data_IF_698756672427
#
_entry.id   IF_698756672427
#
_cell.length_a   1.000
_cell.length_b   1.000
_cell.length_c   1.000
_cell.angle_alpha   90.00
_cell.angle_beta   90.00
_cell.angle_gamma   90.00
#
_symmetry.space_group_name_H-M   'P 1'
#
loop_
_entity.id
_entity.type
_entity.pdbx_description
1 polymer ?
#
# COMPACT_ATOMS: atom_id res chain seq x y z
N UNK A 1 -19.29 1.56 -6.92
CA UNK A 1 -18.23 0.04 -7.02
C UNK A 1 -17.17 -0.09 -7.64
N UNK A 2 -16.50 -0.77 -6.87
CA UNK A 2 -15.08 -1.39 -8.00
C UNK A 2 -14.19 0.13 -7.93
N UNK A 3 -14.13 0.95 -7.22
CA UNK A 3 -13.48 1.96 -7.07
C UNK A 3 -12.65 2.18 -5.67
N UNK A 4 -10.72 2.49 -5.89
CA UNK A 4 -10.58 2.07 -4.55
C UNK A 4 -9.27 2.17 -4.33
N UNK A 5 -8.62 2.80 -6.06
CA UNK A 5 -7.50 3.66 -6.16
C UNK A 5 -7.17 5.05 -5.50
N UNK A 6 -6.12 4.89 -5.24
CA UNK A 6 -5.44 6.11 -4.12
C UNK A 6 -6.16 8.08 -5.06
N UNK A 7 -6.10 7.74 -6.62
CA UNK A 7 -6.43 8.87 -7.11
C UNK A 7 -8.02 8.84 -7.19
N UNK A 8 -8.42 8.18 -7.40
CA UNK A 8 -10.01 7.90 -7.83
C UNK A 8 -10.99 7.76 -6.49
N UNK A 9 -10.00 7.56 -5.20
CA UNK A 9 -10.21 8.03 -3.57
C UNK A 9 -10.37 9.67 -3.32
N UNK A 10 -9.12 10.05 -3.83
CA UNK A 10 -8.97 11.30 -3.21
C UNK A 10 -9.67 12.24 -4.39
N UNK A 11 -10.16 12.01 -5.46
CA UNK A 11 -10.49 12.55 -6.22
C UNK A 11 -12.50 12.59 -5.90
N UNK A 12 -12.96 11.61 -5.60
CA UNK A 12 -14.38 11.21 -5.05
C UNK A 12 -14.61 11.86 -3.40
N UNK A 13 -13.66 12.33 -2.91
CA UNK A 13 -14.01 12.63 -1.86
C UNK A 13 -14.74 13.88 -1.52
N UNK A 14 -14.08 15.27 -2.52
CA UNK A 14 -14.74 16.32 -2.11
C UNK A 14 -16.08 16.63 -2.99
N UNK A 15 -16.61 15.34 -3.77
CA UNK A 15 -17.35 15.50 -4.55
C UNK A 15 -19.01 14.48 -3.36
N UNK A 16 -18.31 14.49 -2.23
CA UNK A 16 -19.11 13.73 -1.51
C UNK A 16 -19.29 12.03 -1.15
N UNK A 17 -18.35 11.65 -1.45
CA UNK A 17 -18.49 10.13 -1.30
C UNK A 17 -17.71 9.17 -0.35
N UNK A 18 -18.15 8.58 0.78
CA UNK A 18 -18.19 8.11 1.75
C UNK A 18 -17.47 7.16 2.11
N UNK A 19 -17.95 5.76 1.36
CA UNK A 19 -17.56 4.42 1.18
C UNK A 19 -16.62 3.97 -0.19
N UNK A 20 -15.71 3.51 -0.39
CA UNK A 20 -15.33 2.54 -1.30
C UNK A 20 -15.13 1.11 -1.63
N UNK A 21 -15.72 0.61 -2.82
CA UNK A 21 -15.31 -1.01 -2.22
C UNK A 21 -14.50 -1.30 -3.75
N UNK A 22 -13.65 -1.96 -3.23
CA UNK A 22 -12.72 -2.62 -4.34
C UNK A 22 -11.40 -3.52 -4.09
N UNK A 23 -11.01 -3.90 -4.91
CA UNK A 23 -9.81 -5.18 -4.63
C UNK A 23 -8.74 -4.78 -5.30
N UNK A 24 -8.57 -3.42 -5.65
CA UNK A 24 -7.63 -2.69 -5.75
C UNK A 24 -5.99 -2.97 -4.90
N UNK A 25 -6.25 -2.78 -3.24
CA UNK A 25 -5.06 -3.06 -2.50
C UNK A 25 -4.33 -4.77 -2.55
N UNK A 26 -5.53 -5.61 -2.45
CA UNK A 26 -4.72 -7.31 -2.67
C UNK A 26 -4.21 -7.54 -4.10
N UNK A 27 -5.14 -6.89 -4.93
CA UNK A 27 -4.56 -7.63 -6.27
C UNK A 27 -3.53 -6.34 -6.49
N UNK A 28 -2.93 -5.19 -6.19
CA UNK A 28 -2.20 -4.99 -6.53
C UNK A 28 -0.34 -5.43 -5.69
N UNK A 29 -0.61 -6.08 -4.90
CA UNK A 29 -0.24 -6.58 -3.67
C UNK A 29 0.06 -8.55 -4.40
N UNK A 30 -0.45 -9.11 -4.95
CA UNK A 30 -0.58 -10.41 -5.53
C UNK A 30 0.14 -9.98 -7.03
N UNK A 31 0.02 -8.43 -7.71
CA UNK A 31 0.96 -8.23 -8.84
C UNK A 31 2.58 -7.30 -8.38
N UNK A 32 2.76 -7.75 -7.60
CA UNK A 32 3.95 -7.12 -6.58
C UNK A 32 4.05 -5.92 -6.69
N UNK A 33 3.17 -5.15 -6.44
CA UNK A 33 2.97 -3.51 -5.85
C UNK A 33 2.24 -3.09 -4.96
N UNK A 34 3.20 -2.28 -4.12
CA UNK A 34 3.39 -1.76 -2.70
C UNK A 34 2.71 -0.49 -2.59
N UNK A 35 1.64 -0.07 -2.04
CA UNK A 35 1.29 1.22 -2.07
C UNK A 35 2.13 1.68 -0.64
N UNK A 36 2.77 3.15 -1.08
CA UNK A 36 3.52 3.56 0.01
C UNK A 36 3.25 5.33 0.35
N UNK A 37 3.60 5.61 1.74
CA UNK A 37 3.09 6.87 1.95
C UNK A 37 4.04 8.15 0.53
N UNK A 38 5.01 7.86 1.06
CA UNK A 38 5.93 8.75 0.15
C UNK A 38 7.12 7.93 -0.67
N UNK A 39 6.98 7.14 -1.43
CA UNK A 39 7.46 6.45 -2.32
C UNK A 39 6.56 6.24 -3.62
N UNK A 40 5.36 6.32 -3.50
CA UNK A 40 4.28 5.80 -4.43
C UNK A 40 4.03 4.42 -4.31
N UNK A 41 4.23 3.85 -5.81
CA UNK A 41 3.75 2.58 -6.09
C UNK A 41 5.03 2.00 -6.17
N UNK A 42 5.59 1.07 -5.36
CA UNK A 42 6.74 0.31 -5.45
C UNK A 42 6.87 -0.91 -6.37
N UNK A 43 7.21 -1.28 -7.89
CA UNK A 43 7.23 -2.81 -7.94
C UNK A 43 8.12 -2.98 -7.37
N UNK A 44 8.25 -4.52 -6.53
CA UNK A 44 9.10 -4.93 -6.20
C UNK A 44 10.09 -6.18 -6.82
N UNK A 45 9.40 -6.43 -8.20
CA UNK A 45 10.00 -7.16 -8.86
C UNK A 45 11.15 -6.59 -9.19
N UNK A 46 11.22 -4.81 -9.18
CA UNK A 46 11.97 -4.39 -10.41
C UNK A 46 13.53 -4.82 -9.60
N UNK A 47 15.10 -4.83 -10.47
CA UNK A 47 16.06 -5.50 -10.00
C UNK A 47 16.76 -4.43 -8.93
N UNK A 48 16.52 -3.05 -9.12
CA UNK A 48 16.84 -1.82 -8.27
C UNK A 48 16.35 -2.51 -6.79
N UNK A 49 15.27 -3.27 -6.60
CA UNK A 49 14.37 -3.46 -4.99
C UNK A 49 15.64 -4.60 -4.48
N UNK A 50 16.56 -5.37 -5.25
CA UNK A 50 17.08 -6.89 -4.92
C UNK A 50 18.05 -6.18 -3.43
N UNK A 51 18.41 -4.67 -3.79
CA UNK A 51 19.31 -4.64 -2.89
C UNK A 51 19.08 -3.30 -1.78
N UNK A 52 17.91 -3.09 -1.85
CA UNK A 52 17.44 -2.20 -0.66
C UNK A 52 16.99 -2.56 0.55
N UNK A 53 18.18 -2.41 1.16
CA UNK A 53 18.02 -3.03 2.43
C UNK A 53 17.29 -2.03 4.06
N UNK A 54 15.98 -1.30 3.05
CA UNK A 54 15.23 -0.80 4.05
C UNK A 54 13.28 -1.01 3.59
N UNK A 55 12.73 -0.18 4.66
CA UNK A 55 11.19 -1.15 4.63
C UNK A 55 10.76 -0.13 3.65
N UNK A 56 9.83 -0.39 2.61
CA UNK A 56 8.81 0.20 2.14
C UNK A 56 8.46 1.41 2.69
N UNK A 57 8.01 1.47 4.14
CA UNK A 57 7.66 2.69 5.00
C UNK A 57 8.37 2.55 6.17
N UNK A 58 8.74 3.59 6.25
CA UNK A 58 9.63 3.85 7.68
C UNK A 58 8.29 4.18 8.90
N UNK A 59 7.55 5.10 8.60
CA UNK A 59 6.51 5.40 9.55
C UNK A 59 4.89 4.23 9.43
N UNK A 60 5.36 3.02 8.43
CA UNK A 60 3.86 1.95 8.59
C UNK A 60 4.55 1.26 9.83
N UNK A 61 2.82 0.59 10.35
CA UNK A 61 3.52 -0.23 11.57
C UNK A 61 2.57 -1.42 10.74
N UNK A 62 2.83 -2.43 9.69
CA UNK A 62 3.10 -3.02 9.26
C UNK A 62 3.87 -4.51 9.30
N UNK A 63 3.77 -5.86 9.81
CA UNK A 63 4.86 -6.30 9.62
C UNK A 63 5.83 -6.62 9.04
N UNK A 64 5.38 -6.21 7.88
CA UNK A 64 6.26 -6.21 6.40
C UNK A 64 6.92 -5.22 7.01
N UNK A 65 6.95 -3.93 7.32
CA UNK A 65 7.76 -2.15 7.20
C UNK A 65 8.44 -2.65 9.02
N UNK A 66 7.76 -3.13 10.08
CA UNK A 66 8.38 -3.32 11.04
C UNK A 66 9.49 -4.27 10.80
N UNK A 67 9.69 -5.25 10.48
CA UNK A 67 10.57 -6.75 10.57
C UNK A 67 11.17 -6.98 9.39
N UNK A 68 10.89 -6.20 8.10
CA UNK A 68 11.11 -6.58 6.72
C UNK A 68 11.58 -5.91 5.84
N UNK A 69 12.42 -5.94 4.95
CA UNK A 69 12.80 -4.82 4.08
C UNK A 69 12.14 -5.26 2.51
N UNK A 70 12.81 -4.16 1.28
CA UNK A 70 12.28 -4.56 0.04
C UNK A 70 13.03 -5.72 -0.46
N UNK A 71 14.56 -5.86 0.02
CA UNK A 71 15.50 -6.75 -0.65
C UNK A 71 14.45 -8.09 -0.57
N UNK A 72 14.44 -8.31 0.93
CA UNK A 72 13.96 -9.92 1.56
C UNK A 72 12.32 -10.17 0.45
N UNK A 73 12.00 -8.59 0.30
CA UNK A 73 10.47 -9.19 -0.29
C UNK A 73 10.94 -9.64 -1.50
N UNK A 74 11.46 -8.62 -2.54
CA UNK A 74 12.15 -9.18 -3.62
C UNK A 74 12.56 -10.67 -3.65
N UNK A 75 13.16 -10.73 -2.55
CA UNK A 75 13.61 -12.73 -2.52
C UNK A 75 12.84 -13.56 -2.43
N UNK A 76 11.67 -13.06 -2.03
CA UNK A 76 10.39 -13.95 -1.40
C UNK A 76 9.40 -13.93 -3.35
N UNK A 77 9.62 -12.98 -3.46
CA UNK A 77 8.84 -13.09 -4.89
C UNK A 77 9.35 -13.62 -5.81
N UNK A 78 11.00 -13.75 -6.11
CA UNK A 78 11.69 -14.41 -6.70
C UNK A 78 11.86 -15.80 -6.19
N UNK A 79 11.48 -16.25 -5.56
CA UNK A 79 11.46 -17.57 -4.73
C UNK A 79 10.22 -18.23 -4.81
N UNK A 80 9.29 -17.13 -5.15
CA UNK A 80 7.83 -17.22 -5.39
C UNK A 80 6.90 -18.27 -4.13
N UNK A 81 7.39 -17.44 -3.04
CA UNK A 81 7.14 -17.56 -1.78
C UNK A 81 5.51 -16.97 -1.26
N UNK A 82 4.60 -18.03 -0.67
CA UNK A 82 3.45 -17.21 -0.75
C UNK A 82 3.41 -16.41 0.65
N UNK A 83 4.43 -15.68 1.02
CA UNK A 83 4.86 -15.31 1.58
C UNK A 83 4.94 -13.95 1.94
N UNK A 84 5.35 -13.83 0.62
CA UNK A 84 5.05 -12.69 -0.49
C UNK A 84 3.84 -11.79 -0.43
N UNK A 85 2.96 -12.71 -0.72
CA UNK A 85 1.53 -12.26 -0.78
C UNK A 85 0.65 -12.20 0.30
N UNK A 86 1.43 -12.32 1.12
CA UNK A 86 0.86 -12.36 2.55
C UNK A 86 1.32 -10.87 3.44
N UNK A 87 2.49 -10.71 3.23
CA UNK A 87 3.53 -9.98 3.70
C UNK A 87 2.76 -8.28 2.66
N UNK A 88 2.51 -8.64 1.37
CA UNK A 88 2.06 -7.24 1.04
C UNK A 88 0.98 -6.91 1.29
N UNK A 89 0.11 -8.03 1.12
CA UNK A 89 -1.65 -7.62 1.35
C UNK A 89 -1.43 -7.32 2.39
N UNK A 90 -1.11 -7.16 3.55
CA UNK A 90 -1.20 -6.86 4.85
C UNK A 90 -0.80 -5.80 5.06
N UNK A 91 0.47 -5.26 3.91
CA UNK A 91 0.92 -3.73 4.05
C UNK A 91 -0.04 -2.64 3.13
N UNK A 92 -0.27 -3.35 2.13
CA UNK A 92 -1.27 -2.38 1.33
C UNK A 92 -2.81 -2.00 2.12
N UNK A 93 -3.23 -3.15 2.92
CA UNK A 93 -4.44 -2.80 3.61
C UNK A 93 -4.07 -1.95 4.55
N UNK A 94 -3.02 -1.64 5.26
CA UNK A 94 -2.30 -0.88 6.65
C UNK A 94 -2.51 0.69 6.16
N UNK A 95 -1.65 0.44 4.92
CA UNK A 95 -1.33 1.78 3.75
C UNK A 95 -3.10 2.50 3.32
N UNK A 96 -4.20 1.28 3.28
CA UNK A 96 -5.26 1.95 2.75
C UNK A 96 -5.95 2.34 3.73
N UNK A 97 -5.73 1.82 5.45
CA UNK A 97 -6.22 2.24 6.74
C UNK A 97 -5.89 3.43 7.26
N UNK A 98 -4.38 3.94 6.65
CA UNK A 98 -3.85 5.22 6.94
C UNK A 98 -4.55 6.04 5.95
N UNK A 99 -4.18 5.99 5.02
CA UNK A 99 -5.49 7.00 4.00
C UNK A 99 -6.21 7.23 4.29
N UNK A 100 -7.38 6.40 4.15
CA UNK A 100 -9.02 6.44 5.13
C UNK A 100 -9.15 8.00 5.98
N UNK A 101 -8.02 7.30 7.21
CA UNK A 101 -8.22 7.64 8.55
C UNK A 101 -7.19 9.56 8.42
N UNK A 102 -6.54 9.13 7.56
CA UNK A 102 -5.95 10.42 7.16
C UNK A 102 -7.08 11.77 6.14
N UNK A 103 -7.92 11.11 5.23
CA UNK A 103 -9.03 11.64 4.86
C UNK A 103 -10.01 11.93 5.64
N UNK A 104 -10.64 11.45 6.44
CA UNK A 104 -11.22 11.54 7.68
C UNK A 104 -10.63 12.92 8.46
N UNK A 105 -9.63 12.55 8.77
CA UNK A 105 -9.03 13.82 10.12
C UNK A 105 -9.41 15.17 8.63
N UNK A 106 -8.97 15.24 7.71
CA UNK A 106 -9.18 16.46 7.05
C UNK A 106 -10.32 16.87 6.86
N UNK A 107 -11.33 15.85 6.36
CA UNK A 107 -13.03 16.15 6.32
C UNK A 107 -13.20 17.06 8.27
N UNK A 108 -12.65 16.56 9.27
CA UNK A 108 -13.26 16.90 10.76
C UNK A 108 -12.66 18.81 10.61
N UNK A 109 -11.33 18.52 9.94
CA UNK A 109 -11.06 19.96 10.24
C UNK A 109 -11.08 20.76 8.48
N UNK A 110 -11.84 20.44 8.01
CA UNK A 110 -12.50 21.39 6.71
C UNK A 110 -11.45 21.79 5.80
N UNK A 111 -10.22 20.35 5.80
CA UNK A 111 -9.42 20.86 4.48
C UNK A 111 -9.43 19.94 3.42
N UNK A 112 -10.82 19.58 3.09
CA UNK A 112 -10.76 19.15 1.78
C UNK A 112 -12.31 19.51 1.38
#
# INVERSE_FOLDING_TARGET
>A
LGIGDEGSILGSIPHGVDTFDSTFPTRSARHGTLLTRTRGRVNIRRSENSTLHEPPCWECACRLCRHHTLSYLHHLDKAREPMMWTLATEHNLHYMGWLMRTQREKILNDEV
#
